data_IF_267507427377
#
_entry.id   IF_267507427377
#
_cell.length_a   1.000
_cell.length_b   1.000
_cell.length_c   1.000
_cell.angle_alpha   90.00
_cell.angle_beta   90.00
_cell.angle_gamma   90.00
#
_symmetry.space_group_name_H-M   'P 1'
#
loop_
_entity.id
_entity.type
_entity.pdbx_description
1 polymer ?
#
# COMPACT_ATOMS: atom_id res chain seq x y z
N UNK A 1 -22.94 -0.67 -38.66
CA UNK A 1 -21.12 -1.32 -37.99
C UNK A 1 -19.99 -0.11 -37.91
N UNK A 2 -20.12 0.65 -37.15
CA UNK A 2 -18.75 1.63 -37.84
C UNK A 2 -17.82 1.72 -36.34
N UNK A 3 -16.61 1.08 -37.03
CA UNK A 3 -15.15 0.62 -36.51
C UNK A 3 -14.96 2.04 -35.93
N UNK A 4 -15.35 2.37 -34.44
CA UNK A 4 -14.57 3.51 -34.14
C UNK A 4 -13.01 3.34 -33.85
N UNK A 5 -11.89 4.06 -34.62
CA UNK A 5 -10.78 4.09 -34.75
C UNK A 5 -10.28 4.96 -33.32
N UNK A 6 -10.06 4.34 -32.26
CA UNK A 6 -9.15 4.94 -30.99
C UNK A 6 -8.03 5.54 -31.89
N UNK A 7 -7.82 6.97 -31.98
CA UNK A 7 -6.96 7.33 -31.89
C UNK A 7 -5.91 7.35 -30.61
N UNK A 8 -5.70 6.04 -30.12
CA UNK A 8 -4.35 6.51 -29.45
C UNK A 8 -3.18 7.47 -29.91
N UNK A 9 -2.77 8.65 -29.29
CA UNK A 9 -1.60 9.47 -30.02
C UNK A 9 -0.37 8.38 -29.67
N UNK A 10 0.40 7.95 -31.18
CA UNK A 10 1.21 7.12 -30.91
C UNK A 10 2.58 7.58 -30.38
N UNK A 11 3.05 6.48 -30.13
CA UNK A 11 4.55 6.64 -29.13
C UNK A 11 5.24 7.18 -30.10
N UNK A 12 6.08 8.14 -30.07
CA UNK A 12 7.46 8.84 -30.55
C UNK A 12 8.41 8.17 -30.50
N UNK A 13 8.68 8.05 -31.27
CA UNK A 13 10.50 7.77 -31.58
C UNK A 13 11.16 8.86 -30.56
N UNK A 14 12.41 7.90 -29.81
CA UNK A 14 12.74 8.51 -29.00
C UNK A 14 14.50 9.24 -29.64
N UNK A 15 15.13 10.27 -29.56
CA UNK A 15 15.84 10.99 -29.79
C UNK A 15 17.05 11.68 -28.37
N UNK A 16 18.51 10.91 -28.73
CA UNK A 16 19.55 10.82 -27.53
C UNK A 16 19.73 11.90 -27.13
N UNK A 17 19.66 13.15 -28.11
CA UNK A 17 20.03 14.76 -27.80
C UNK A 17 19.15 15.51 -27.24
N UNK A 18 17.89 15.77 -27.48
CA UNK A 18 16.89 16.16 -27.15
C UNK A 18 16.07 15.09 -26.21
N UNK A 19 15.95 14.05 -26.20
CA UNK A 19 15.37 13.39 -25.10
C UNK A 19 13.75 12.96 -25.58
N UNK A 20 13.18 13.17 -24.16
CA UNK A 20 11.67 12.79 -24.83
C UNK A 20 10.97 14.24 -24.13
N UNK A 21 9.85 14.80 -25.65
CA UNK A 21 9.08 16.01 -24.97
C UNK A 21 8.35 16.14 -23.71
N UNK A 22 7.71 16.91 -23.72
CA UNK A 22 6.93 17.54 -22.35
C UNK A 22 6.12 16.06 -21.98
N UNK A 23 5.56 15.86 -20.79
CA UNK A 23 4.56 14.78 -21.11
C UNK A 23 4.60 12.99 -21.55
N UNK A 24 6.00 13.15 -21.96
CA UNK A 24 6.10 11.53 -22.49
C UNK A 24 7.36 11.50 -21.64
N UNK A 25 7.64 10.32 -21.30
CA UNK A 25 8.70 9.56 -20.48
C UNK A 25 9.59 8.20 -21.33
N UNK A 26 10.68 8.00 -21.61
CA UNK A 26 11.33 7.13 -22.21
C UNK A 26 11.11 5.84 -21.95
N UNK A 27 10.73 4.78 -22.63
CA UNK A 27 10.74 3.60 -22.89
C UNK A 27 11.83 2.91 -23.17
N UNK A 28 12.64 2.31 -22.22
CA UNK A 28 13.94 1.28 -22.72
C UNK A 28 13.69 0.50 -23.82
N UNK A 29 14.35 0.23 -24.81
CA UNK A 29 14.50 -1.07 -25.67
C UNK A 29 14.23 -2.41 -24.78
N UNK A 30 13.37 -3.17 -25.65
CA UNK A 30 12.96 -4.35 -24.88
C UNK A 30 13.22 -5.36 -26.03
N UNK A 31 13.02 -7.43 -25.65
CA UNK A 31 12.62 -8.38 -26.62
C UNK A 31 11.19 -8.40 -26.70
N UNK A 32 10.31 -8.30 -27.77
CA UNK A 32 8.77 -8.80 -27.40
C UNK A 32 9.43 -10.45 -27.12
N UNK A 33 8.24 -11.17 -27.05
CA UNK A 33 7.97 -12.32 -26.62
C UNK A 33 7.83 -13.09 -28.07
N UNK A 34 8.03 -12.26 -29.73
CA UNK A 34 8.43 -13.09 -31.04
C UNK A 34 9.80 -13.04 -30.81
N UNK A 35 10.64 -12.57 -29.84
CA UNK A 35 12.28 -11.80 -30.23
C UNK A 35 11.90 -10.79 -31.38
N UNK A 36 11.85 -10.20 -31.34
CA UNK A 36 11.72 -8.92 -32.14
C UNK A 36 11.65 -7.98 -30.69
N UNK A 37 13.12 -6.93 -31.90
CA UNK A 37 13.63 -6.11 -30.71
C UNK A 37 12.70 -4.65 -30.80
N UNK A 38 12.52 -4.51 -29.84
CA UNK A 38 11.23 -3.28 -29.95
C UNK A 38 12.28 -1.94 -29.39
N UNK A 39 12.65 -0.98 -29.85
CA UNK A 39 13.33 -0.03 -29.97
C UNK A 39 12.56 1.05 -28.89
N UNK A 40 13.89 2.05 -28.23
CA UNK A 40 13.03 2.51 -27.25
C UNK A 40 12.57 4.17 -28.09
N UNK A 41 11.35 4.56 -27.12
CA UNK A 41 10.28 5.17 -27.64
C UNK A 41 10.17 5.82 -26.36
N UNK A 42 9.22 7.67 -26.65
CA UNK A 42 8.72 8.13 -26.36
C UNK A 42 7.10 7.63 -26.03
N UNK A 43 6.73 7.13 -24.77
CA UNK A 43 5.55 7.08 -24.33
C UNK A 43 4.76 7.78 -23.66
N UNK A 44 3.68 8.28 -23.73
CA UNK A 44 2.76 9.22 -23.29
C UNK A 44 2.69 8.99 -21.85
N UNK A 45 3.31 9.67 -21.16
CA UNK A 45 3.25 9.53 -19.34
C UNK A 45 1.54 9.44 -18.77
N UNK A 46 1.47 8.53 -18.33
CA UNK A 46 -0.27 8.61 -17.40
C UNK A 46 0.15 9.36 -15.96
N UNK A 47 0.97 9.40 -15.49
CA UNK A 47 0.99 9.81 -14.77
C UNK A 47 1.47 11.71 -14.37
N UNK A 48 1.25 12.45 -13.47
CA UNK A 48 1.70 14.08 -13.35
C UNK A 48 2.83 13.81 -13.20
N UNK A 49 3.77 12.97 -12.73
CA UNK A 49 5.05 12.99 -11.34
C UNK A 49 5.83 12.61 -12.57
N UNK A 50 7.39 13.61 -12.55
CA UNK A 50 8.56 13.54 -13.13
C UNK A 50 9.43 12.04 -13.35
N UNK A 51 9.32 11.55 -12.12
CA UNK A 51 9.85 10.17 -11.29
C UNK A 51 9.04 9.20 -10.82
N UNK A 52 8.72 8.12 -11.64
CA UNK A 52 8.37 6.85 -10.99
C UNK A 52 9.70 5.88 -10.45
N UNK A 53 9.71 6.01 -9.13
CA UNK A 53 10.50 4.75 -8.23
C UNK A 53 10.11 3.46 -9.12
N UNK A 54 11.25 2.91 -9.82
CA UNK A 54 11.34 1.60 -10.32
C UNK A 54 10.69 0.80 -9.07
N UNK A 55 9.33 0.05 -8.73
CA UNK A 55 9.47 -0.91 -7.88
C UNK A 55 9.58 -2.10 -8.62
N UNK A 56 10.42 -2.40 -8.16
CA UNK A 56 10.93 -4.12 -8.03
C UNK A 56 10.00 -4.80 -7.75
N UNK A 57 9.57 -5.22 -8.63
CA UNK A 57 7.92 -6.18 -8.84
C UNK A 57 8.42 -7.71 -8.05
N UNK A 58 8.01 -7.37 -6.41
CA UNK A 58 8.64 -8.24 -5.78
C UNK A 58 7.95 -9.45 -6.42
N UNK A 59 8.72 -10.86 -6.78
CA UNK A 59 8.20 -11.85 -7.15
C UNK A 59 6.57 -12.15 -6.49
N UNK A 60 5.64 -12.38 -7.01
CA UNK A 60 4.48 -12.41 -6.38
C UNK A 60 4.24 -14.62 -6.16
N UNK A 61 4.90 -15.02 -5.10
CA UNK A 61 4.42 -16.16 -5.06
C UNK A 61 3.35 -16.25 -4.06
N UNK A 62 2.57 -16.70 -5.61
CA UNK A 62 1.12 -17.60 -4.93
C UNK A 62 1.14 -18.67 -4.63
N UNK A 63 0.92 -18.54 -2.76
CA UNK A 63 1.01 -19.58 -2.02
C UNK A 63 0.24 -20.90 -2.65
N UNK A 64 0.84 -22.34 -2.90
CA UNK A 64 0.24 -23.58 -2.83
C UNK A 64 -1.38 -23.35 -2.31
N UNK A 65 -2.00 -24.64 -3.23
CA UNK A 65 -3.47 -24.63 -1.72
C UNK A 65 -3.21 -25.48 -0.82
N UNK A 66 -2.26 -26.45 -0.98
CA UNK A 66 -1.55 -26.88 0.28
C UNK A 66 -1.51 -26.12 1.52
N UNK A 67 -1.08 -24.97 1.34
CA UNK A 67 -0.69 -23.59 2.62
C UNK A 67 -2.10 -23.23 3.27
N UNK A 68 -3.26 -23.26 2.33
CA UNK A 68 -4.74 -23.19 2.86
C UNK A 68 -5.14 -23.86 3.86
N UNK A 69 -4.89 -25.36 3.76
CA UNK A 69 -5.75 -26.09 4.25
C UNK A 69 -5.12 -26.20 5.96
N UNK A 70 -4.18 -25.39 6.23
CA UNK A 70 -3.66 -25.28 7.84
C UNK A 70 -4.84 -24.84 8.72
N UNK A 71 -5.37 -25.26 9.50
CA UNK A 71 -6.54 -25.06 10.55
C UNK A 71 -6.83 -23.58 10.24
N UNK A 72 -7.72 -22.62 9.67
CA UNK A 72 -7.62 -21.65 9.45
C UNK A 72 -8.11 -20.74 10.76
N UNK A 73 -7.15 -19.98 11.18
CA UNK A 73 -7.80 -19.07 12.57
C UNK A 73 -9.11 -18.36 12.38
N UNK A 74 -10.09 -18.77 13.47
CA UNK A 74 -11.23 -17.81 13.39
C UNK A 74 -10.86 -16.40 13.21
N UNK A 75 -12.00 -16.19 12.38
CA UNK A 75 -12.16 -14.62 11.74
C UNK A 75 -11.48 -13.55 13.00
N UNK A 76 -10.43 -12.65 12.56
CA UNK A 76 -10.05 -11.45 13.07
C UNK A 76 -8.63 -12.18 13.94
N UNK A 77 -8.17 -13.51 13.47
CA UNK A 77 -7.22 -13.87 14.08
C UNK A 77 -5.94 -14.27 12.75
N UNK A 78 -4.33 -14.06 12.90
CA UNK A 78 -3.68 -14.78 11.86
C UNK A 78 -2.80 -15.60 12.87
N UNK A 79 -2.76 -17.08 12.05
CA UNK A 79 -1.62 -17.70 12.32
C UNK A 79 0.39 -17.56 12.03
N UNK A 80 0.37 -17.20 13.66
CA UNK A 80 1.28 -16.82 13.66
C UNK A 80 2.55 -18.03 13.30
N UNK A 81 3.34 -17.63 13.41
CA UNK A 81 4.29 -19.36 12.59
C UNK A 81 5.54 -19.44 13.79
N UNK A 82 5.84 -20.43 13.87
CA UNK A 82 6.93 -20.52 14.67
C UNK A 82 7.72 -20.29 15.00
N UNK A 83 8.55 -19.90 15.76
CA UNK A 83 9.98 -19.10 16.11
C UNK A 83 10.63 -19.25 16.97
N UNK A 84 12.08 -19.46 16.77
CA UNK A 84 13.13 -19.31 17.98
C UNK A 84 13.33 -18.36 18.70
N UNK A 85 12.34 -17.77 20.00
CA UNK A 85 13.18 -16.55 21.34
C UNK A 85 14.38 -16.93 21.77
N UNK A 86 15.38 -16.34 21.13
CA UNK A 86 16.91 -16.22 22.16
C UNK A 86 16.68 -15.58 23.28
N UNK A 87 16.75 -16.40 24.41
CA UNK A 87 17.57 -15.81 25.83
C UNK A 87 18.49 -14.72 25.82
N UNK A 88 18.16 -13.67 26.39
CA UNK A 88 19.35 -12.56 26.47
C UNK A 88 20.28 -12.88 27.68
N UNK A 89 21.83 -12.17 27.51
CA UNK A 89 22.48 -12.84 27.96
C UNK A 89 22.31 -12.67 29.57
N UNK A 90 21.67 -11.39 29.96
CA UNK A 90 21.54 -11.02 31.47
C UNK A 90 20.50 -12.13 32.10
N UNK A 91 19.50 -13.23 31.00
CA UNK A 91 19.01 -14.11 31.32
C UNK A 91 19.50 -15.23 31.69
N UNK A 92 20.64 -15.73 30.73
CA UNK A 92 21.68 -16.75 30.84
C UNK A 92 22.16 -16.55 32.25
N UNK A 93 22.84 -15.83 32.55
CA UNK A 93 23.78 -15.61 33.86
C UNK A 93 22.21 -15.43 35.30
N UNK A 94 22.03 -14.47 34.96
CA UNK A 94 21.27 -14.29 36.74
C UNK A 94 20.26 -15.23 36.41
N UNK A 95 19.66 -15.96 35.62
CA UNK A 95 18.22 -16.46 35.50
C UNK A 95 16.92 -15.16 35.49
N UNK A 96 15.46 -15.99 35.96
CA UNK A 96 14.62 -15.02 36.08
C UNK A 96 13.31 -15.84 37.38
N UNK A 97 13.03 -14.90 38.24
CA UNK A 97 12.11 -15.62 39.01
C UNK A 97 10.47 -16.04 38.39
N UNK A 98 10.16 -16.87 38.81
CA UNK A 98 8.60 -17.56 38.19
C UNK A 98 8.35 -17.81 39.61
N UNK A 99 6.89 -17.55 39.58
CA UNK A 99 5.65 -17.68 40.72
C UNK A 99 4.54 -18.24 40.21
N UNK A 100 4.51 -19.45 40.78
CA UNK A 100 3.12 -20.36 40.28
C UNK A 100 1.66 -19.45 40.97
N UNK A 101 0.67 -20.19 40.52
CA UNK A 101 -0.37 -19.94 41.69
C UNK A 101 -0.30 -20.89 43.06
N UNK A 102 0.54 -21.61 43.21
CA UNK A 102 0.68 -22.30 44.27
C UNK A 102 1.42 -21.24 45.27
N UNK A 103 1.85 -19.86 45.27
CA UNK A 103 2.81 -19.45 45.71
C UNK A 103 4.22 -19.37 46.11
N UNK A 104 4.36 -20.76 45.53
CA UNK A 104 6.01 -21.43 45.11
C UNK A 104 6.53 -19.98 44.25
N UNK A 105 7.86 -19.81 44.93
CA UNK A 105 8.71 -19.05 43.77
C UNK A 105 10.13 -19.47 43.72
N UNK A 106 10.37 -19.59 42.42
CA UNK A 106 11.77 -20.72 42.18
C UNK A 106 12.49 -19.42 41.29
N UNK A 107 13.45 -19.58 41.28
CA UNK A 107 15.10 -19.18 40.39
C UNK A 107 15.03 -20.00 39.32
N UNK A 108 14.90 -19.44 37.81
CA UNK A 108 15.31 -20.13 37.03
C UNK A 108 16.52 -19.86 35.33
N UNK A 109 17.43 -20.82 35.60
CA UNK A 109 18.15 -20.39 34.70
C UNK A 109 18.25 -21.33 33.76
N UNK A 110 17.86 -20.90 32.26
CA UNK A 110 17.66 -21.80 31.26
C UNK A 110 19.22 -21.71 30.83
N UNK A 111 19.20 -23.30 30.49
CA UNK A 111 20.47 -24.28 30.04
C UNK A 111 20.38 -23.80 28.43
N UNK A 112 19.57 -23.06 27.55
CA UNK A 112 19.33 -23.53 26.27
C UNK A 112 19.85 -22.14 25.90
N UNK A 113 20.37 -21.91 24.42
CA UNK A 113 20.07 -20.30 23.93
C UNK A 113 19.11 -19.71 23.41
N UNK A 114 17.61 -20.47 23.61
CA UNK A 114 16.05 -19.68 23.35
C UNK A 114 15.34 -21.05 23.44
N UNK A 115 14.44 -20.69 23.44
CA UNK A 115 13.12 -21.38 23.73
C UNK A 115 12.41 -21.52 22.24
N UNK A 116 11.68 -22.66 21.62
CA UNK A 116 11.10 -22.67 20.10
C UNK A 116 9.35 -22.14 20.24
N UNK A 117 9.13 -21.05 20.02
CA UNK A 117 7.43 -20.77 20.25
C UNK A 117 6.22 -21.52 19.39
N UNK A 118 5.53 -22.54 19.75
CA UNK A 118 4.77 -23.02 18.43
C UNK A 118 4.01 -22.13 17.81
N UNK A 119 3.46 -22.16 16.41
CA UNK A 119 2.49 -21.70 15.78
C UNK A 119 0.69 -21.91 16.34
N UNK A 120 0.39 -20.79 16.66
CA UNK A 120 -0.73 -20.28 17.21
C UNK A 120 -1.31 -19.41 16.73
N UNK A 121 -2.59 -19.49 16.93
CA UNK A 121 -3.75 -18.47 15.77
C UNK A 121 -3.46 -16.68 17.01
N UNK A 122 -2.87 -15.77 16.70
CA UNK A 122 -2.90 -14.50 17.36
C UNK A 122 -3.96 -13.32 16.73
N UNK A 123 -4.34 -12.51 17.73
CA UNK A 123 -5.21 -11.44 17.14
C UNK A 123 -4.95 -10.46 15.95
N UNK A 124 -5.37 -10.09 14.72
CA UNK A 124 -4.30 -9.41 13.70
C UNK A 124 -4.57 -8.24 14.04
N UNK A 125 -2.86 -7.68 14.54
CA UNK A 125 -2.97 -6.40 14.58
C UNK A 125 -2.51 -5.40 13.83
N UNK A 126 -3.03 -5.57 12.51
CA UNK A 126 -2.47 -5.34 10.71
C UNK A 126 -1.05 -4.82 10.74
N UNK A 127 -0.31 -5.48 11.56
CA UNK A 127 1.37 -4.72 11.51
C UNK A 127 2.12 -5.41 9.92
N UNK A 128 2.46 -3.93 9.92
CA UNK A 128 3.26 -4.25 8.60
C UNK A 128 4.13 -5.63 8.40
N UNK A 129 3.72 -6.52 8.08
CA UNK A 129 4.26 -8.23 7.24
C UNK A 129 3.82 -9.31 7.63
N UNK A 130 2.25 -9.15 8.59
CA UNK A 130 1.67 -10.41 8.74
C UNK A 130 0.82 -10.62 8.24
N UNK A 131 -0.05 -9.91 7.67
CA UNK A 131 -1.49 -9.55 6.81
C UNK A 131 -1.47 -10.48 5.24
N UNK A 132 -2.04 -10.96 4.48
CA UNK A 132 -2.24 -11.09 3.05
C UNK A 132 -1.82 -9.49 2.38
N UNK A 133 -1.17 -10.03 1.38
CA UNK A 133 -0.21 -8.84 0.55
C UNK A 133 -1.63 -7.79 0.00
N UNK A 134 -2.89 -8.14 -0.14
CA UNK A 134 -3.80 -6.97 -1.06
C UNK A 134 -3.34 -5.44 -0.30
N UNK A 135 -2.40 -5.30 -0.25
CA UNK A 135 -1.90 -3.58 0.16
C UNK A 135 -1.56 -2.62 -0.16
N UNK A 136 -2.92 -1.75 -0.07
CA UNK A 136 -2.53 -0.68 -1.02
C UNK A 136 -1.13 0.36 -0.80
N UNK A 137 -0.79 0.27 -1.97
CA UNK A 137 0.98 1.00 -1.98
C UNK A 137 1.24 1.97 -1.12
N UNK A 138 2.41 1.84 -0.56
CA UNK A 138 2.76 2.76 0.33
C UNK A 138 2.73 4.67 -0.16
N UNK A 139 1.38 5.46 0.40
CA UNK A 139 1.32 6.95 0.07
C UNK A 139 2.78 7.39 0.34
N UNK A 140 2.82 8.21 -0.87
CA UNK A 140 3.83 9.19 -0.98
C UNK A 140 3.11 10.82 0.29
N UNK A 141 4.23 10.62 1.06
CA UNK A 141 4.10 11.64 2.59
C UNK A 141 3.72 12.77 1.63
N UNK A 142 3.15 13.86 2.23
CA UNK A 142 3.26 15.00 2.22
C UNK A 142 1.94 15.78 0.70
N UNK A 143 1.70 14.60 0.22
CA UNK A 143 0.78 15.13 -0.84
C UNK A 143 -0.80 15.88 -1.14
N UNK A 144 -1.77 15.59 -0.03
CA UNK A 144 -2.30 16.02 0.51
C UNK A 144 -1.76 17.76 1.33
N UNK A 145 -1.03 17.15 2.34
CA UNK A 145 -0.42 18.62 3.11
C UNK A 145 0.54 19.43 2.88
N UNK A 146 1.17 19.24 1.73
CA UNK A 146 1.52 20.63 0.51
C UNK A 146 0.09 21.63 0.69
N UNK A 147 -1.25 21.31 0.36
CA UNK A 147 -2.06 22.40 0.46
C UNK A 147 -2.59 22.58 1.90
N UNK A 148 -2.52 22.59 2.79
CA UNK A 148 -2.52 22.82 4.42
C UNK A 148 -3.87 21.50 4.44
N UNK A 149 -3.68 20.35 3.51
CA UNK A 149 -4.85 19.02 5.04
C UNK A 149 -4.49 18.87 5.67
N UNK A 150 -5.30 18.68 6.93
CA UNK A 150 -4.86 17.76 8.20
C UNK A 150 -6.48 17.97 8.16
N UNK A 151 -6.75 16.54 9.15
CA UNK A 151 -7.39 16.08 9.74
C UNK A 151 -7.94 17.00 10.82
N UNK A 152 -6.90 16.94 11.37
CA UNK A 152 -7.29 18.14 12.70
C UNK A 152 -7.58 19.63 12.58
N UNK A 153 -7.69 20.14 11.22
CA UNK A 153 -7.87 21.35 10.82
C UNK A 153 -9.83 21.24 10.58
N UNK A 154 -10.91 22.28 10.91
CA UNK A 154 -12.11 22.24 10.71
C UNK A 154 -12.57 22.01 9.14
N UNK A 155 -13.56 21.68 9.25
CA UNK A 155 -14.00 21.37 7.81
C UNK A 155 -14.11 22.03 6.50
N UNK A 156 -14.11 23.44 6.72
CA UNK A 156 -14.00 23.96 5.63
C UNK A 156 -12.72 24.42 4.95
N UNK A 157 -12.01 24.52 6.25
CA UNK A 157 -10.45 24.34 5.44
C UNK A 157 -9.53 23.31 5.24
N UNK A 158 -10.48 22.12 5.83
CA UNK A 158 -9.80 20.66 4.58
C UNK A 158 -10.66 20.72 3.49
N UNK A 159 -11.65 21.34 3.60
CA UNK A 159 -12.22 21.51 2.09
C UNK A 159 -11.88 22.78 0.67
N UNK A 160 -11.27 23.39 1.60
CA UNK A 160 -10.17 24.45 0.59
C UNK A 160 -9.31 23.90 0.24
N UNK A 161 -8.25 23.13 0.82
CA UNK A 161 -6.93 22.47 1.00
C UNK A 161 -7.79 21.34 -0.13
N UNK A 162 -8.52 20.61 -0.34
CA UNK A 162 -8.92 19.98 -1.06
C UNK A 162 -9.80 20.18 -2.45
N UNK A 163 -9.66 21.59 -2.61
CA UNK A 163 -9.99 22.42 -3.94
C UNK A 163 -8.54 22.48 -4.74
N UNK A 164 -7.71 22.93 -4.01
CA UNK A 164 -6.39 22.95 -4.46
C UNK A 164 -5.72 21.87 -4.84
N UNK A 165 -5.97 20.75 -3.96
CA UNK A 165 -5.08 19.42 -4.50
C UNK A 165 -6.16 19.00 -5.71
N UNK A 166 -7.65 19.31 -6.02
CA UNK A 166 -8.32 18.81 -6.96
C UNK A 166 -7.57 19.38 -8.12
N UNK A 167 -7.47 20.47 -8.32
CA UNK A 167 -6.58 21.22 -9.16
C UNK A 167 -5.60 21.02 -10.04
N UNK A 168 -4.64 20.25 -9.25
CA UNK A 168 -3.19 19.81 -9.54
C UNK A 168 -3.47 18.35 -9.45
N UNK A 169 -4.17 17.30 -9.01
CA UNK A 169 -4.21 16.17 -9.32
C UNK A 169 -5.70 15.17 -9.90
N UNK A 170 -6.32 16.46 -10.35
CA UNK A 170 -7.49 15.53 -10.41
C UNK A 170 -8.99 15.15 -9.17
N UNK A 171 -10.19 15.42 -9.54
CA UNK A 171 -10.86 15.13 -8.34
C UNK A 171 -11.03 13.19 -8.14
N UNK A 172 -10.80 12.49 -9.28
CA UNK A 172 -10.69 11.00 -8.82
C UNK A 172 -8.70 10.54 -8.15
N UNK A 173 -7.95 11.68 -7.97
CA UNK A 173 -6.49 11.42 -7.77
C UNK A 173 -7.13 11.93 -6.61
N UNK A 174 -7.37 12.60 -6.04
CA UNK A 174 -7.63 13.17 -4.78
C UNK A 174 -8.46 12.36 -3.59
N UNK A 175 -9.63 11.55 -4.84
CA UNK A 175 -10.70 10.56 -3.98
C UNK A 175 -9.56 9.52 -3.36
N UNK A 176 -9.02 8.69 -4.37
CA UNK A 176 -8.12 7.86 -4.43
C UNK A 176 -7.28 7.99 -2.97
N UNK A 177 -6.74 8.69 -2.93
CA UNK A 177 -5.69 8.68 -1.89
C UNK A 177 -6.64 9.45 -0.11
N UNK A 178 -7.24 9.72 -0.35
CA UNK A 178 -8.28 9.70 0.45
C UNK A 178 -9.20 8.86 0.87
N UNK A 179 -9.25 8.07 -0.01
CA UNK A 179 -10.00 6.10 0.41
C UNK A 179 -8.74 5.55 1.03
N UNK A 180 -7.28 5.71 0.52
CA UNK A 180 -6.47 4.83 0.53
C UNK A 180 -6.23 5.15 1.96
N UNK A 181 -6.07 6.52 2.32
CA UNK A 181 -6.03 6.59 4.33
C UNK A 181 -6.85 6.14 5.00
N UNK A 182 -8.07 6.46 4.18
CA UNK A 182 -9.72 5.90 5.00
C UNK A 182 -8.90 4.60 5.33
N UNK A 183 -9.01 3.69 4.52
CA UNK A 183 -8.73 2.14 4.77
C UNK A 183 -7.42 1.91 5.44
N UNK A 184 -6.42 2.85 5.38
CA UNK A 184 -4.91 2.25 6.23
C UNK A 184 -5.58 2.84 7.66
N UNK A 185 -6.02 3.48 7.89
CA UNK A 185 -6.14 4.59 9.53
C UNK A 185 -7.69 4.08 9.99
N UNK A 186 -8.12 2.89 9.48
CA UNK A 186 -9.35 2.32 10.25
C UNK A 186 -9.11 1.57 11.55
N UNK A 187 -8.21 0.89 11.24
CA UNK A 187 -7.57 0.21 12.56
C UNK A 187 -6.49 1.17 13.91
N UNK A 188 -6.05 1.91 13.18
CA UNK A 188 -4.59 2.69 14.04
C UNK A 188 -5.76 4.09 14.89
N UNK A 189 -6.40 4.58 13.84
CA UNK A 189 -6.98 6.05 14.38
C UNK A 189 -8.04 6.09 13.68
N UNK A 190 -9.02 5.41 14.16
CA UNK A 190 -11.05 4.78 13.96
C UNK A 190 -11.73 6.54 13.75
N UNK A 191 -10.94 7.53 14.57
CA UNK A 191 -11.68 9.10 14.48
C UNK A 191 -11.19 9.34 12.84
N UNK A 192 -9.92 9.79 13.22
CA UNK A 192 -9.05 10.50 11.64
C UNK A 192 -10.36 9.32 10.28
N UNK A 193 -10.15 8.16 9.89
CA UNK A 193 -10.78 7.49 9.30
C UNK A 193 -12.08 7.79 8.70
N UNK A 194 -12.93 8.28 9.92
CA UNK A 194 -14.26 8.80 9.37
C UNK A 194 -13.96 10.19 8.94
N UNK A 195 -13.11 11.07 9.01
CA UNK A 195 -13.23 12.19 8.98
C UNK A 195 -12.67 12.24 7.02
N UNK A 196 -11.62 11.35 7.28
CA UNK A 196 -10.98 11.18 5.72
C UNK A 196 -12.40 10.49 4.54
N UNK A 197 -13.14 9.60 5.17
CA UNK A 197 -14.54 9.09 4.59
C UNK A 197 -15.48 9.94 4.78
N UNK A 198 -15.79 11.00 5.16
CA UNK A 198 -16.84 11.90 4.87
C UNK A 198 -15.87 13.10 4.01
N UNK A 199 -14.75 13.29 4.16
CA UNK A 199 -13.89 14.37 3.10
C UNK A 199 -13.79 14.16 1.63
N UNK A 200 -13.78 12.51 1.59
CA UNK A 200 -13.67 11.73 0.44
C UNK A 200 -15.07 11.70 -0.27
N UNK A 201 -15.61 11.38 0.39
CA UNK A 201 -17.50 11.37 -0.28
C UNK A 201 -17.52 12.67 -0.87
N UNK A 202 -17.40 13.99 0.05
CA UNK A 202 -17.80 15.29 -0.20
C UNK A 202 -17.23 15.49 -1.41
N UNK A 203 -15.49 15.20 -1.50
CA UNK A 203 -14.96 15.57 -2.66
C UNK A 203 -15.60 14.21 -4.20
N UNK A 204 -16.29 13.28 -3.78
CA UNK A 204 -17.33 12.55 -4.86
C UNK A 204 -18.66 13.14 -5.16
N UNK A 205 -19.59 13.72 -4.38
CA UNK A 205 -20.55 14.67 -4.39
C UNK A 205 -20.30 16.06 -5.04
N UNK A 206 -18.58 16.82 -5.06
CA UNK A 206 -18.87 18.05 -5.17
C UNK A 206 -18.58 17.96 -6.51
N UNK A 207 -17.67 17.27 -7.00
CA UNK A 207 -16.51 17.15 -8.38
C UNK A 207 -16.98 15.63 -9.38
N UNK A 208 -18.24 15.13 -8.84
CA UNK A 208 -18.78 13.63 -9.45
C UNK A 208 -19.28 14.26 -11.07
N UNK A 209 -19.41 13.42 -11.84
CA UNK A 209 -19.15 12.12 -11.67
C UNK A 209 -17.72 11.50 -11.51
N UNK A 210 -16.82 10.87 -10.99
CA UNK A 210 -16.02 10.39 -10.91
C UNK A 210 -15.61 9.18 -11.77
N UNK A 211 -15.37 9.58 -13.06
CA UNK A 211 -15.04 8.55 -14.22
C UNK A 211 -13.91 7.79 -13.71
N UNK A 212 -13.96 6.61 -12.95
CA UNK A 212 -12.58 5.60 -12.78
C UNK A 212 -11.88 5.42 -14.17
N UNK A 213 -13.25 4.97 -14.68
CA UNK A 213 -13.27 4.78 -16.30
C UNK A 213 -14.98 4.61 -16.80
N UNK A 214 -15.04 5.24 -18.15
CA UNK A 214 -16.24 5.85 -18.22
C UNK A 214 -16.33 4.90 -19.85
N UNK A 215 -17.07 3.54 -19.80
CA UNK A 215 -17.81 3.57 -20.80
C UNK A 215 -18.66 4.69 -21.22
N UNK A 216 -18.27 4.90 -22.91
CA UNK A 216 -18.96 6.01 -23.21
C UNK A 216 -20.31 5.30 -23.69
N UNK A 217 -21.73 5.68 -22.53
CA UNK A 217 -22.75 5.99 -22.38
C UNK A 217 -23.55 7.11 -22.40
N UNK A 218 -23.41 8.19 -23.28
CA UNK A 218 -24.72 8.73 -23.60
C UNK A 218 -24.06 9.67 -24.90
#
# INVERSE_FOLDING_TARGET
MSSSNHNFEKSLPYNEKIGCKTGYRKREAYKSSKGEVVPARCVRSTTVYKNTTKRKRSNIYIPSVKSLARKACPPGMIERRSYTRKFSNNIKQKGYIVRRTSGKVYKVIPKSQGTTVKSVCVKDRAKHGKTPKQRIGTLRKGELSKFGYSFRVGEDTRHKALRQAVEEFGPLGVYRKLDAVTKLSKTTIPEASRIFKSDRNWVNSKFGPLKAFTDSKK
#
